data_IF_669776053200
#
_entry.id   IF_669776053200
#
_cell.length_a   1.000
_cell.length_b   1.000
_cell.length_c   1.000
_cell.angle_alpha   90.00
_cell.angle_beta   90.00
_cell.angle_gamma   90.00
#
_symmetry.space_group_name_H-M   'P 1'
#
loop_
_entity.id
_entity.type
_entity.pdbx_description
1 polymer ?
#
# COMPACT_ATOMS: atom_id res chain seq x y z
N UNK A 1 -2.27 4.47 4.73
CA UNK A 1 -1.77 3.43 3.72
C UNK A 1 -2.48 3.70 2.63
N UNK A 2 -2.54 2.81 1.42
CA UNK A 2 -3.42 2.83 0.42
C UNK A 2 -3.34 1.57 0.45
N UNK A 3 -4.95 0.93 0.49
CA UNK A 3 -5.22 -0.23 -0.31
C UNK A 3 -5.88 -0.69 -1.46
N UNK A 4 -5.42 -1.68 -2.31
CA UNK A 4 -6.25 -1.76 -3.48
C UNK A 4 -7.51 -3.02 -3.05
N UNK A 5 -8.44 -1.84 -3.44
CA UNK A 5 -10.22 -3.11 -3.44
C UNK A 5 -11.07 -2.43 -4.59
N UNK A 6 -11.09 -3.56 -5.97
CA UNK A 6 -12.10 -3.17 -6.69
C UNK A 6 -11.52 -2.44 -7.85
N UNK A 7 -10.45 -2.32 -8.14
CA UNK A 7 -9.10 -1.42 -8.53
C UNK A 7 -9.41 0.11 -8.40
N UNK A 8 -9.75 0.72 -7.16
CA UNK A 8 -9.92 1.22 -6.62
C UNK A 8 -8.70 1.37 -5.44
N UNK A 9 -8.26 2.79 -5.07
CA UNK A 9 -7.04 3.21 -4.10
C UNK A 9 -7.87 3.14 -2.53
N UNK A 10 -7.73 3.13 -1.47
CA UNK A 10 -8.48 3.27 -0.44
C UNK A 10 -7.36 3.46 0.50
N UNK A 11 -7.72 4.71 0.92
CA UNK A 11 -6.84 5.84 2.04
C UNK A 11 -7.35 4.76 3.52
N UNK A 12 -6.46 4.00 4.00
CA UNK A 12 -6.79 3.48 5.47
C UNK A 12 -5.81 3.89 6.48
N UNK A 13 -6.27 4.59 7.33
CA UNK A 13 -5.26 4.64 8.62
C UNK A 13 -4.50 3.60 9.28
N UNK A 14 -3.78 3.79 9.64
CA UNK A 14 -2.62 2.38 9.98
C UNK A 14 -1.86 2.67 11.54
N UNK A 15 -1.79 1.99 12.05
CA UNK A 15 -0.84 2.29 13.28
C UNK A 15 0.75 1.52 13.08
N UNK A 16 2.11 2.24 13.28
CA UNK A 16 3.19 1.75 13.08
C UNK A 16 3.61 1.71 14.18
N UNK A 17 4.28 0.54 14.23
CA UNK A 17 5.19 -0.05 14.99
C UNK A 17 6.75 0.52 14.85
N UNK A 18 7.78 -0.36 15.25
CA UNK A 18 9.18 -0.11 15.14
C UNK A 18 9.42 0.16 13.39
N UNK A 19 9.73 1.48 13.46
CA UNK A 19 10.18 1.88 11.91
C UNK A 19 12.08 1.77 11.53
N UNK A 20 12.45 1.24 11.04
CA UNK A 20 14.33 1.16 10.84
C UNK A 20 14.37 1.83 8.99
N UNK A 21 15.48 1.76 8.89
CA UNK A 21 15.83 2.50 7.20
C UNK A 21 15.04 2.04 6.14
N UNK A 22 14.39 1.01 6.08
CA UNK A 22 13.98 0.04 5.04
C UNK A 22 12.90 -0.42 5.06
N UNK A 23 12.50 -0.25 6.21
CA UNK A 23 10.94 -1.47 6.45
C UNK A 23 9.90 -0.75 8.11
N UNK A 24 9.32 -0.66 8.29
CA UNK A 24 8.68 -0.16 9.37
C UNK A 24 7.58 -1.27 9.61
N UNK A 25 6.96 -1.51 10.61
CA UNK A 25 6.15 -2.39 11.23
C UNK A 25 4.75 -1.94 11.75
N UNK A 26 3.66 -2.45 10.70
CA UNK A 26 2.37 -2.25 10.59
C UNK A 26 1.46 -2.93 12.30
N UNK A 27 1.08 -2.39 12.91
CA UNK A 27 0.18 -2.91 14.41
C UNK A 27 -1.10 -3.12 14.03
N UNK A 28 -1.62 -2.25 13.44
CA UNK A 28 -3.15 -2.45 13.18
C UNK A 28 -4.17 -1.78 12.22
N UNK A 29 -5.24 -1.69 11.37
CA UNK A 29 -5.77 -0.93 10.26
C UNK A 29 -5.29 -2.06 9.00
N UNK A 30 -4.39 -2.61 8.92
CA UNK A 30 -4.72 -3.37 7.25
C UNK A 30 -5.00 -5.06 7.73
N UNK A 31 -5.40 -6.02 6.91
CA UNK A 31 -5.44 -7.41 7.40
C UNK A 31 -4.26 -7.65 6.32
N UNK A 32 -3.94 -9.02 7.00
CA UNK A 32 -3.00 -9.62 6.15
C UNK A 32 -3.55 -10.31 4.92
N UNK A 33 -2.41 -10.08 3.66
CA UNK A 33 -3.00 -10.58 2.37
C UNK A 33 -3.57 -9.30 1.44
N UNK A 34 -3.72 -8.41 2.17
CA UNK A 34 -4.70 -6.72 2.02
C UNK A 34 -3.42 -6.48 0.63
N UNK A 35 -3.87 -6.27 -0.58
CA UNK A 35 -2.96 -5.27 -1.81
C UNK A 35 -2.75 -3.78 -1.10
N UNK A 36 -1.71 -4.09 -1.48
CA UNK A 36 -1.25 -2.42 -0.98
C UNK A 36 -0.51 -1.62 -2.31
N UNK A 37 -0.78 -0.47 -2.65
CA UNK A 37 -0.30 -0.21 -3.96
C UNK A 37 1.08 0.91 -3.14
N UNK A 38 2.11 0.07 -4.11
CA UNK A 38 3.88 0.42 -3.75
C UNK A 38 4.12 0.85 -4.78
N UNK A 39 5.61 1.78 -4.97
CA UNK A 39 6.14 2.48 -6.32
C UNK A 39 6.32 4.22 -5.87
N UNK A 40 6.76 4.49 -6.81
CA UNK A 40 7.75 6.12 -6.55
C UNK A 40 6.93 6.72 -5.70
N UNK A 41 7.71 7.64 -4.80
CA UNK A 41 7.35 8.34 -3.41
C UNK A 41 5.96 9.41 -4.16
N UNK A 42 6.28 10.51 -5.04
CA UNK A 42 5.32 10.99 -5.97
C UNK A 42 3.89 10.13 -6.69
N UNK A 43 4.09 9.16 -7.22
CA UNK A 43 3.23 8.84 -7.04
C UNK A 43 1.99 8.31 -6.54
N UNK A 44 2.96 7.82 -5.36
CA UNK A 44 1.37 7.17 -4.57
C UNK A 44 1.40 8.68 -3.53
N UNK A 45 1.61 9.47 -3.35
CA UNK A 45 1.55 10.73 -2.40
C UNK A 45 0.37 11.48 -3.40
N UNK A 46 0.39 11.26 -4.50
CA UNK A 46 -0.61 12.08 -5.49
C UNK A 46 -1.72 11.39 -5.65
N UNK A 47 -2.15 9.98 -5.04
CA UNK A 47 -3.74 8.79 -4.82
C UNK A 47 -4.06 10.44 -3.62
N UNK A 48 -5.59 9.77 -4.20
CA UNK A 48 -6.83 10.63 -3.60
C UNK A 48 -7.78 8.71 -3.34
N UNK A 49 -8.36 8.96 -2.44
CA UNK A 49 -9.41 8.05 -1.61
C UNK A 49 -10.28 7.98 -2.66
N UNK A 50 -10.91 6.95 -3.27
CA UNK A 50 -11.37 6.35 -4.19
C UNK A 50 -10.89 6.48 -5.79
N UNK A 51 -9.43 6.70 -6.17
CA UNK A 51 -8.55 6.54 -7.13
C UNK A 51 -8.81 5.78 -8.10
N UNK A 52 -8.98 5.63 -9.30
CA UNK A 52 -8.40 4.38 -10.42
C UNK A 52 -7.55 3.83 -10.06
N UNK A 53 -7.06 2.77 -9.78
CA UNK A 53 -5.77 1.91 -10.22
C UNK A 53 -5.80 0.43 -10.79
N UNK A 54 -4.51 0.63 -11.78
CA UNK A 54 -4.31 -0.72 -12.20
C UNK A 54 -3.76 -1.67 -11.75
N UNK A 55 -3.63 -2.79 -11.15
CA UNK A 55 -3.06 -3.70 -10.54
C UNK A 55 -1.55 -4.39 -11.84
N UNK A 56 -0.80 -4.24 -11.91
CA UNK A 56 0.36 -4.57 -12.94
C UNK A 56 0.73 -5.97 -12.34
N UNK A 57 1.25 -7.18 -13.19
CA UNK A 57 1.22 -8.08 -12.48
C UNK A 57 2.72 -8.51 -12.50
N UNK A 58 3.04 -8.94 -11.36
CA UNK A 58 3.67 -8.70 -10.26
C UNK A 58 5.83 -9.12 -11.04
N UNK A 59 6.46 -7.88 -10.08
CA UNK A 59 7.58 -8.25 -10.10
C UNK A 59 8.30 -10.03 -9.00
N UNK A 60 8.39 -10.61 -9.14
CA UNK A 60 8.87 -11.86 -8.70
C UNK A 60 9.24 -11.42 -7.69
N UNK A 61 8.45 -11.81 -6.22
CA UNK A 61 8.80 -11.35 -5.03
C UNK A 61 9.35 -12.43 -4.30
N UNK A 62 10.21 -13.32 -5.34
CA UNK A 62 10.87 -14.51 -4.92
C UNK A 62 12.03 -15.13 -5.95
N UNK A 63 12.92 -14.26 -5.98
CA UNK A 63 14.42 -14.84 -6.33
C UNK A 63 14.87 -14.19 -5.64
#
# INVERSE_FOLDING_TARGET
MFVVRDEQAWFVPVETGIAGDRYFEVLSGIDAGALVAIGPFDAVRALEDGDPVRIDAEPDARR
#
